data_IF_971158112837
#
_entry.id   IF_971158112837
#
_cell.length_a   1.000
_cell.length_b   1.000
_cell.length_c   1.000
_cell.angle_alpha   90.00
_cell.angle_beta   90.00
_cell.angle_gamma   90.00
#
_symmetry.space_group_name_H-M   'P 1'
#
loop_
_entity.id
_entity.type
_entity.pdbx_description
1 polymer ?
#
# COMPACT_ATOMS: atom_id res chain seq x y z
N UNK A 1 20.08 -5.35 27.54
CA UNK A 1 19.63 -5.99 25.35
C UNK A 1 19.66 -5.45 24.40
N UNK A 2 20.56 -4.89 23.17
CA UNK A 2 20.14 -4.33 21.89
C UNK A 2 19.19 -4.69 21.12
N UNK A 3 18.36 -3.93 20.97
CA UNK A 3 17.15 -4.25 20.27
C UNK A 3 17.55 -3.62 18.35
N UNK A 4 17.92 -4.60 18.35
CA UNK A 4 18.12 -4.64 16.28
C UNK A 4 17.22 -3.35 15.99
N UNK A 5 18.03 -2.97 15.05
CA UNK A 5 17.37 -1.51 14.53
C UNK A 5 16.80 -1.99 13.23
N UNK A 6 15.65 -2.08 12.71
CA UNK A 6 15.07 -2.38 11.10
C UNK A 6 15.61 -1.74 10.29
N UNK A 7 16.93 -1.60 10.12
CA UNK A 7 17.11 -0.89 9.49
C UNK A 7 16.72 -1.19 7.49
N UNK A 8 15.86 0.33 7.74
CA UNK A 8 14.93 0.18 6.09
C UNK A 8 15.73 0.20 5.03
N UNK A 9 15.90 -1.34 4.39
CA UNK A 9 16.21 -1.84 3.29
C UNK A 9 15.71 -1.47 1.89
N UNK A 10 14.60 -0.53 2.18
CA UNK A 10 13.82 0.15 1.14
C UNK A 10 14.12 1.29 0.95
N UNK A 11 13.75 2.54 2.03
CA UNK A 11 13.65 3.53 1.66
C UNK A 11 14.92 4.79 1.56
N UNK A 12 16.07 4.38 1.99
CA UNK A 12 17.09 5.44 1.80
C UNK A 12 17.68 4.84 0.50
N UNK A 13 17.69 3.95 0.04
CA UNK A 13 18.14 3.79 -1.00
C UNK A 13 17.23 3.47 -2.44
N UNK A 14 16.22 4.06 -2.38
CA UNK A 14 15.22 4.72 -3.24
C UNK A 14 15.03 6.01 -3.43
N UNK A 15 15.01 6.53 -1.88
CA UNK A 15 15.12 7.84 -1.96
C UNK A 15 16.30 8.49 -2.94
N UNK A 16 17.43 7.68 -2.33
CA UNK A 16 18.80 7.84 -3.03
C UNK A 16 18.56 8.00 -4.40
N UNK A 17 18.28 7.19 -5.02
CA UNK A 17 18.01 6.98 -6.35
C UNK A 17 17.57 7.94 -7.36
N UNK A 18 16.24 8.22 -6.67
CA UNK A 18 15.50 9.05 -6.64
C UNK A 18 15.79 10.54 -7.09
N UNK A 19 16.54 10.88 -6.18
CA UNK A 19 17.50 12.49 -5.88
C UNK A 19 18.54 12.50 -6.50
N UNK A 20 19.18 11.13 -7.30
CA UNK A 20 20.04 10.95 -7.92
C UNK A 20 19.82 11.50 -9.50
N UNK A 21 18.69 10.63 -9.89
CA UNK A 21 18.01 10.64 -10.95
C UNK A 21 17.60 12.70 -11.08
N UNK A 22 16.70 12.72 -10.49
CA UNK A 22 16.20 14.51 -10.40
C UNK A 22 18.00 15.27 -10.79
N UNK A 23 18.41 15.56 -9.93
CA UNK A 23 19.53 16.18 -9.88
C UNK A 23 20.54 15.87 -11.12
N UNK A 24 20.46 14.94 -11.75
CA UNK A 24 21.23 14.54 -12.68
C UNK A 24 20.40 15.22 -14.32
N UNK A 25 19.22 15.00 -13.92
CA UNK A 25 18.46 15.17 -15.06
C UNK A 25 17.64 16.91 -15.37
N UNK A 26 18.01 17.45 -13.92
CA UNK A 26 18.53 18.85 -13.78
C UNK A 26 19.76 19.63 -14.24
N UNK A 27 20.77 18.78 -13.81
CA UNK A 27 22.13 19.13 -14.32
C UNK A 27 22.35 19.26 -16.18
N UNK A 28 21.79 17.92 -16.61
CA UNK A 28 22.00 17.96 -18.22
C UNK A 28 20.63 18.80 -18.84
N UNK A 29 19.52 19.16 -18.13
CA UNK A 29 18.57 20.26 -19.16
C UNK A 29 19.47 22.02 -18.55
N UNK A 30 20.10 22.09 -17.47
CA UNK A 30 20.71 23.40 -17.56
C UNK A 30 21.91 23.85 -18.34
N UNK A 31 22.63 22.50 -19.08
CA UNK A 31 23.82 22.74 -20.10
C UNK A 31 23.52 23.90 -20.87
N UNK A 32 24.40 24.33 -21.31
CA UNK A 32 23.79 25.35 -23.02
C UNK A 32 24.72 24.54 -23.66
N UNK A 33 24.35 23.79 -23.99
CA UNK A 33 24.70 22.86 -25.36
C UNK A 33 25.02 23.55 -26.53
N UNK A 34 26.36 23.66 -26.97
CA UNK A 34 26.81 23.79 -27.99
C UNK A 34 26.44 23.49 -29.29
N UNK A 35 25.94 22.25 -29.42
CA UNK A 35 25.22 21.37 -30.44
C UNK A 35 23.87 20.71 -29.93
N UNK A 36 22.94 21.02 -29.90
CA UNK A 36 21.46 20.65 -29.87
C UNK A 36 21.27 19.64 -29.35
N UNK A 37 21.75 19.44 -30.97
CA UNK A 37 21.11 17.49 -31.13
C UNK A 37 22.29 16.45 -30.14
N UNK A 38 23.20 17.06 -29.56
CA UNK A 38 24.08 16.40 -28.60
C UNK A 38 23.32 16.22 -27.25
N UNK A 39 22.87 17.93 -26.48
CA UNK A 39 21.92 17.58 -26.20
C UNK A 39 20.79 16.41 -25.68
N UNK A 40 20.06 16.72 -27.21
CA UNK A 40 18.88 15.66 -27.10
C UNK A 40 19.19 14.59 -26.82
N UNK A 41 19.96 13.70 -27.92
CA UNK A 41 20.87 12.78 -27.96
C UNK A 41 20.77 12.13 -26.01
N UNK A 42 21.66 12.89 -26.01
CA UNK A 42 22.19 12.68 -23.99
C UNK A 42 21.06 12.63 -23.38
N UNK A 43 19.76 13.42 -23.48
CA UNK A 43 18.56 12.85 -22.70
C UNK A 43 17.94 12.05 -23.15
N UNK A 44 17.95 11.73 -24.42
CA UNK A 44 17.36 10.48 -24.99
C UNK A 44 17.40 9.20 -24.24
N UNK A 45 19.18 9.07 -23.77
CA UNK A 45 20.10 7.69 -23.24
C UNK A 45 19.56 8.32 -21.70
N UNK A 46 19.27 9.40 -21.22
CA UNK A 46 19.09 9.60 -19.76
C UNK A 46 18.22 8.70 -19.26
N UNK A 47 16.94 8.87 -20.44
CA UNK A 47 15.43 8.93 -20.14
C UNK A 47 15.60 7.59 -20.15
N UNK A 48 16.05 6.46 -21.37
CA UNK A 48 15.94 5.14 -21.10
C UNK A 48 16.82 4.60 -19.85
N UNK A 49 17.86 5.39 -19.63
CA UNK A 49 18.14 4.64 -18.53
C UNK A 49 17.57 4.98 -16.81
N UNK A 50 16.78 6.31 -16.82
CA UNK A 50 15.68 6.51 -15.82
C UNK A 50 15.11 5.80 -15.54
N UNK A 51 14.43 5.06 -16.63
CA UNK A 51 13.15 4.39 -17.07
C UNK A 51 13.66 2.85 -16.17
N UNK A 52 14.92 2.54 -16.59
CA UNK A 52 15.79 0.90 -16.56
C UNK A 52 15.23 1.15 -14.90
N UNK A 53 15.76 2.40 -14.33
CA UNK A 53 16.44 2.18 -12.81
C UNK A 53 14.76 2.27 -11.97
N UNK A 54 14.09 2.96 -12.24
CA UNK A 54 12.39 3.25 -11.98
C UNK A 54 12.21 2.11 -11.81
N UNK A 55 12.23 0.83 -13.11
CA UNK A 55 11.32 0.09 -13.07
C UNK A 55 11.75 -0.89 -12.57
N UNK A 56 13.27 -1.51 -12.33
CA UNK A 56 14.04 -1.93 -11.05
C UNK A 56 13.41 -1.60 -9.71
N UNK A 57 13.41 -0.49 -9.31
CA UNK A 57 13.00 -0.19 -8.14
C UNK A 57 11.48 -0.69 -7.77
N UNK A 58 10.95 -0.42 -8.43
CA UNK A 58 9.34 -1.16 -8.67
C UNK A 58 9.42 -2.10 -8.42
N UNK A 59 10.01 -3.37 -9.41
CA UNK A 59 9.94 -4.68 -9.37
C UNK A 59 10.81 -5.32 -7.99
N UNK A 60 11.63 -4.81 -7.58
CA UNK A 60 12.56 -5.06 -6.28
C UNK A 60 11.65 -4.87 -5.33
N UNK A 61 10.68 -3.23 -4.73
CA UNK A 61 10.03 -3.29 -4.21
C UNK A 61 8.54 -3.67 -4.09
N UNK A 62 8.15 -4.48 -4.92
CA UNK A 62 7.10 -5.33 -5.21
C UNK A 62 7.33 -6.99 -4.44
N UNK A 63 8.48 -7.37 -5.11
CA UNK A 63 9.11 -8.57 -4.35
C UNK A 63 9.20 -8.50 -2.67
N UNK A 64 10.26 -7.45 -2.28
CA UNK A 64 10.08 -7.27 -0.88
C UNK A 64 9.21 -6.83 -0.09
N UNK A 65 7.99 -6.37 -0.61
CA UNK A 65 6.53 -6.47 0.10
C UNK A 65 5.86 -7.76 0.49
N UNK A 66 6.21 -8.48 -0.91
CA UNK A 66 5.42 -9.76 -1.01
C UNK A 66 6.41 -10.74 0.37
N UNK A 67 7.07 -10.38 0.14
CA UNK A 67 8.03 -11.55 1.32
C UNK A 67 8.07 -10.95 2.45
N UNK A 68 7.92 -9.47 3.07
CA UNK A 68 7.37 -9.01 4.41
C UNK A 68 6.34 -9.57 4.82
N UNK A 69 4.93 -9.11 3.66
CA UNK A 69 3.78 -9.58 3.93
C UNK A 69 3.47 -11.13 4.64
N UNK A 70 4.30 -12.06 3.82
CA UNK A 70 4.12 -13.50 3.65
C UNK A 70 4.57 -13.77 4.93
N UNK A 71 5.52 -13.54 5.92
CA UNK A 71 6.38 -13.82 6.92
C UNK A 71 5.44 -13.21 8.08
N UNK A 72 4.57 -12.10 8.21
CA UNK A 72 3.79 -11.61 9.27
C UNK A 72 2.62 -12.31 9.74
N UNK A 73 2.19 -12.42 10.53
CA UNK A 73 1.23 -13.04 11.45
C UNK A 73 -0.17 -13.22 10.78
N UNK A 74 -0.66 -14.61 10.57
CA UNK A 74 -1.46 -14.38 10.18
C UNK A 74 -3.29 -14.39 11.58
N UNK A 75 -2.99 -13.85 12.24
CA UNK A 75 -4.24 -13.47 13.66
C UNK A 75 -4.01 -11.87 13.78
N UNK A 76 -4.94 -11.42 14.71
CA UNK A 76 -5.41 -10.26 15.00
C UNK A 76 -3.71 -9.54 15.98
N UNK A 77 -2.90 -10.45 15.97
CA UNK A 77 -2.17 -9.61 16.50
C UNK A 77 -0.89 -9.32 15.46
N UNK A 78 -1.50 -9.39 13.94
CA UNK A 78 -0.69 -8.64 12.95
C UNK A 78 -0.88 -7.06 13.20
N UNK A 79 0.30 -6.58 12.68
CA UNK A 79 0.81 -5.03 12.75
C UNK A 79 0.69 -4.66 11.47
N UNK A 80 0.59 -3.67 10.23
CA UNK A 80 1.27 -3.54 9.31
C UNK A 80 2.28 -3.07 9.44
N UNK A 81 3.29 -3.52 9.35
CA UNK A 81 4.67 -2.81 9.07
C UNK A 81 4.73 -1.49 8.63
N UNK A 82 5.37 -0.15 9.20
CA UNK A 82 6.24 0.66 8.50
C UNK A 82 6.39 0.61 7.35
N UNK A 83 7.06 -0.08 7.67
CA UNK A 83 7.95 -0.79 6.79
C UNK A 83 7.26 -1.11 4.70
N UNK A 84 5.85 -1.66 4.94
CA UNK A 84 4.92 -1.85 4.08
C UNK A 84 4.96 -0.51 3.36
N UNK A 85 4.65 0.61 4.57
CA UNK A 85 4.06 2.15 3.99
C UNK A 85 4.85 2.62 3.25
N UNK A 86 5.95 2.37 3.96
CA UNK A 86 7.39 3.20 3.21
C UNK A 86 7.44 2.43 1.44
N UNK A 87 7.08 1.22 1.62
CA UNK A 87 7.26 0.59 -0.13
C UNK A 87 5.58 0.99 -0.96
N UNK A 88 4.81 1.31 -0.21
CA UNK A 88 4.09 2.25 -0.92
C UNK A 88 4.03 3.43 -1.73
N UNK A 89 4.99 4.52 -0.17
CA UNK A 89 5.61 5.27 -0.76
C UNK A 89 6.64 5.46 -1.66
N UNK A 90 7.00 4.75 -1.84
CA UNK A 90 7.73 4.63 -3.20
C UNK A 90 7.62 4.33 -4.38
N UNK A 91 6.46 3.54 -4.46
CA UNK A 91 5.42 3.83 -5.68
C UNK A 91 5.22 5.43 -6.11
N UNK A 92 4.77 5.62 -5.21
CA UNK A 92 4.20 6.92 -5.33
C UNK A 92 5.41 7.89 -5.88
N UNK A 93 6.65 8.34 -5.02
CA UNK A 93 8.09 8.71 -5.46
C UNK A 93 7.89 8.36 -6.95
N UNK A 94 8.36 6.98 -7.48
CA UNK A 94 8.66 6.60 -8.80
C UNK A 94 7.68 6.89 -9.70
N UNK A 95 5.80 7.65 -9.64
CA UNK A 95 5.16 8.39 -10.27
C UNK A 95 5.52 9.65 -10.30
N UNK A 96 6.09 10.12 -9.66
CA UNK A 96 6.64 11.73 -9.72
C UNK A 96 7.66 11.26 -10.47
N UNK A 97 8.58 10.66 -10.30
CA UNK A 97 10.03 10.55 -11.06
C UNK A 97 9.50 10.18 -12.32
N UNK A 98 8.83 8.83 -12.72
CA UNK A 98 8.23 9.01 -14.14
C UNK A 98 7.37 10.31 -14.96
N UNK A 99 6.67 11.61 -14.05
CA UNK A 99 6.08 12.15 -15.04
C UNK A 99 7.26 13.10 -15.17
N UNK A 100 7.79 13.29 -14.23
CA UNK A 100 9.24 14.67 -15.28
C UNK A 100 10.19 13.80 -16.08
N UNK A 101 9.71 12.88 -16.72
CA UNK A 101 10.47 12.22 -17.57
C UNK A 101 9.83 12.33 -18.95
N UNK A 102 8.25 12.96 -18.74
CA UNK A 102 7.83 12.86 -19.62
C UNK A 102 7.67 14.68 -20.31
N UNK A 103 8.33 15.76 -19.85
CA UNK A 103 8.29 16.86 -19.99
C UNK A 103 8.78 18.06 -21.09
N UNK A 104 8.94 17.02 -22.26
CA UNK A 104 10.10 17.66 -23.64
C UNK A 104 9.33 16.35 -24.54
N UNK A 105 8.84 17.44 -25.56
CA UNK A 105 7.85 16.64 -27.17
C UNK A 105 9.00 16.04 -27.69
N UNK A 106 8.45 14.65 -28.43
CA UNK A 106 8.45 14.15 -29.99
C UNK A 106 7.92 12.63 -29.64
N UNK A 107 7.01 12.57 -30.35
CA UNK A 107 5.75 11.29 -30.28
C UNK A 107 6.31 9.79 -29.75
N UNK A 108 7.61 9.61 -29.88
CA UNK A 108 7.77 8.17 -29.91
C UNK A 108 8.11 7.98 -28.08
N UNK A 109 8.67 9.20 -27.43
CA UNK A 109 9.11 9.37 -25.99
C UNK A 109 7.72 7.99 -25.25
N UNK A 110 6.24 9.33 -25.73
CA UNK A 110 5.16 8.76 -24.67
C UNK A 110 4.77 7.34 -24.69
N UNK A 111 5.25 6.60 -25.51
CA UNK A 111 5.27 4.74 -25.54
C UNK A 111 6.02 4.33 -24.35
N UNK A 112 7.27 4.64 -23.58
CA UNK A 112 8.19 4.08 -22.56
C UNK A 112 7.53 4.62 -21.17
N UNK A 113 7.00 6.21 -20.80
CA UNK A 113 6.00 6.51 -20.03
C UNK A 113 5.11 6.05 -19.89
N UNK A 114 4.19 5.49 -20.92
CA UNK A 114 2.95 4.67 -20.48
C UNK A 114 3.54 3.67 -20.20
N UNK A 115 4.28 2.73 -20.45
CA UNK A 115 4.70 1.62 -20.11
C UNK A 115 5.33 1.51 -18.58
N UNK A 116 5.99 2.92 -18.12
CA UNK A 116 6.54 2.60 -16.69
C UNK A 116 5.16 3.19 -15.95
N UNK A 117 4.23 4.20 -16.41
CA UNK A 117 2.89 4.71 -15.30
C UNK A 117 1.94 3.62 -15.24
N UNK A 118 1.97 2.74 -16.64
CA UNK A 118 0.94 1.02 -16.10
C UNK A 118 1.70 0.06 -15.66
N UNK A 119 3.15 0.08 -15.25
CA UNK A 119 3.68 -0.79 -14.54
C UNK A 119 3.41 -0.61 -12.86
N UNK A 120 3.69 0.74 -12.65
CA UNK A 120 3.45 1.56 -11.59
C UNK A 120 2.29 1.24 -11.18
N UNK A 121 1.22 1.55 -11.95
CA UNK A 121 -0.18 1.36 -11.44
C UNK A 121 -0.78 -0.06 -11.58
N UNK A 122 0.11 -1.08 -12.20
CA UNK A 122 -0.52 -2.50 -12.49
C UNK A 122 0.20 -3.14 -10.64
N UNK A 123 1.43 -2.86 -10.31
CA UNK A 123 2.45 -3.40 -8.91
C UNK A 123 1.81 -2.91 -7.72
N UNK A 124 1.03 -0.86 -8.03
CA UNK A 124 -0.11 -0.59 -7.02
C UNK A 124 -1.08 -1.43 -6.72
N UNK A 125 -1.70 -2.17 -7.49
CA UNK A 125 -3.01 -2.75 -7.43
C UNK A 125 -3.00 -4.01 -7.29
N UNK A 126 -1.71 -4.85 -7.64
CA UNK A 126 -1.15 -5.85 -7.22
C UNK A 126 -0.64 -5.85 -5.63
N UNK A 127 -0.28 -4.91 -5.00
CA UNK A 127 0.33 -4.22 -3.89
C UNK A 127 -0.77 -4.54 -3.05
N UNK A 128 -1.67 -3.33 -3.30
CA UNK A 128 -3.40 -3.57 -2.67
C UNK A 128 -4.21 -4.83 -2.40
N UNK A 129 -3.90 -5.67 -3.61
CA UNK A 129 -4.52 -6.71 -3.31
C UNK A 129 -4.13 -8.11 -2.49
N UNK A 130 -2.50 -7.90 -2.29
CA UNK A 130 -2.05 -8.72 -1.48
C UNK A 130 -2.67 -8.47 -0.19
N UNK A 131 -2.51 -6.99 0.26
CA UNK A 131 -2.88 -6.76 1.31
C UNK A 131 -4.14 -6.77 2.03
N UNK A 132 -5.24 -6.69 0.93
CA UNK A 132 -6.80 -6.89 1.19
C UNK A 132 -6.87 -8.72 1.22
N UNK A 133 -6.13 -9.20 0.35
CA UNK A 133 -5.81 -10.95 0.57
C UNK A 133 -5.49 -11.24 2.58
N UNK A 134 -4.60 -10.68 2.83
CA UNK A 134 -3.92 -10.65 4.17
C UNK A 134 -5.21 -10.72 4.93
N UNK A 135 -5.71 -9.74 4.98
CA UNK A 135 -6.70 -9.20 5.44
C UNK A 135 -8.06 -10.19 5.63
N UNK A 136 -7.92 -10.17 4.66
CA UNK A 136 -9.26 -11.93 4.07
C UNK A 136 -8.88 -13.05 5.10
N UNK A 137 -7.66 -13.34 4.91
CA UNK A 137 -7.38 -14.74 6.23
C UNK A 137 -7.33 -14.21 7.21
N UNK A 138 -6.91 -13.19 8.12
CA UNK A 138 -7.25 -13.18 9.09
C UNK A 138 -8.59 -12.37 9.50
N UNK A 139 -9.45 -12.26 8.87
CA UNK A 139 -10.85 -12.70 9.60
C UNK A 139 -11.44 -13.80 9.60
N UNK A 140 -10.88 -14.83 8.09
CA UNK A 140 -11.59 -16.15 8.42
C UNK A 140 -10.86 -16.73 8.84
N UNK A 141 -10.25 -16.64 10.06
CA UNK A 141 -9.31 -17.21 10.66
C UNK A 141 -10.11 -16.81 12.53
N UNK A 142 -10.54 -15.42 12.33
CA UNK A 142 -11.71 -14.91 13.60
C UNK A 142 -12.80 -15.38 13.75
N UNK A 143 -13.83 -15.66 12.35
CA UNK A 143 -14.82 -16.26 12.12
C UNK A 143 -14.76 -17.60 12.23
N UNK A 144 -13.48 -18.79 12.05
CA UNK A 144 -13.71 -19.96 12.58
C UNK A 144 -13.49 -19.91 14.19
N UNK A 145 -12.65 -19.20 14.44
CA UNK A 145 -12.76 -19.17 15.86
C UNK A 145 -14.44 -19.13 16.72
N UNK A 146 -14.69 -17.66 16.15
CA UNK A 146 -16.14 -17.89 16.54
C UNK A 146 -17.26 -18.60 16.17
N UNK A 147 -17.25 -19.56 15.01
CA UNK A 147 -18.27 -20.62 14.93
C UNK A 147 -18.01 -21.34 15.86
N UNK A 148 -17.21 -21.79 16.53
CA UNK A 148 -17.28 -22.77 17.94
C UNK A 148 -18.27 -22.11 18.84
N UNK A 149 -18.28 -21.29 18.55
CA UNK A 149 -19.18 -20.71 20.12
C UNK A 149 -20.74 -20.91 19.77
N UNK A 150 -20.79 -20.86 18.32
CA UNK A 150 -22.06 -20.90 17.53
C UNK A 150 -23.51 -21.87 18.58
N UNK A 151 -23.94 -21.77 19.45
CA UNK A 151 -25.12 -21.83 19.57
C UNK A 151 -26.78 -21.12 18.89
N UNK A 152 -26.40 -20.91 17.69
CA UNK A 152 -26.88 -20.24 16.58
C UNK A 152 -27.61 -18.64 16.51
N UNK A 153 -26.96 -18.18 17.73
CA UNK A 153 -27.14 -16.63 18.10
C UNK A 153 -25.90 -15.51 17.88
N UNK A 154 -25.09 -15.58 17.44
CA UNK A 154 -23.36 -15.25 17.86
C UNK A 154 -23.31 -14.30 16.23
N UNK A 155 -23.47 -14.73 15.34
CA UNK A 155 -23.26 -14.24 14.05
C UNK A 155 -24.16 -13.39 14.19
N UNK A 156 -25.58 -13.11 14.30
CA UNK A 156 -26.45 -12.17 14.57
C UNK A 156 -26.09 -10.70 15.61
N UNK A 157 -25.40 -11.43 16.49
CA UNK A 157 -24.53 -10.47 17.53
C UNK A 157 -23.28 -9.65 16.80
N UNK A 158 -22.48 -10.38 15.98
CA UNK A 158 -21.54 -10.02 15.48
C UNK A 158 -22.10 -8.71 14.35
N UNK A 159 -22.83 -9.34 13.55
CA UNK A 159 -23.88 -8.37 12.62
C UNK A 159 -25.08 -7.05 13.44
N UNK A 160 -25.14 -7.28 14.66
CA UNK A 160 -25.88 -6.61 15.49
C UNK A 160 -25.02 -5.13 16.46
N UNK A 161 -23.66 -5.85 17.12
CA UNK A 161 -22.61 -4.81 17.69
C UNK A 161 -22.16 -3.72 16.42
N UNK A 162 -22.01 -3.91 15.22
CA UNK A 162 -22.06 -3.29 14.05
C UNK A 162 -22.65 -1.93 13.39
N UNK A 163 -24.07 -2.70 14.37
CA UNK A 163 -25.16 -1.48 14.58
C UNK A 163 -24.73 -0.77 16.22
N UNK A 164 -24.75 -1.47 17.29
CA UNK A 164 -24.49 -1.56 18.78
C UNK A 164 -23.96 -0.25 19.12
N UNK A 165 -22.86 0.53 18.61
CA UNK A 165 -22.47 1.78 19.02
C UNK A 165 -23.03 2.56 19.31
N UNK A 166 -24.19 2.80 19.18
CA UNK A 166 -25.08 3.68 19.05
C UNK A 166 -26.33 3.43 20.60
N UNK A 167 -26.44 2.07 21.21
CA UNK A 167 -27.24 1.91 22.44
C UNK A 167 -26.20 1.41 23.49
N UNK A 168 -26.65 2.31 24.81
CA UNK A 168 -26.01 1.79 26.01
C UNK A 168 -27.22 1.29 26.48
N UNK A 169 -26.52 -0.13 26.84
CA UNK A 169 -26.79 -1.14 27.52
C UNK A 169 -26.21 -2.02 28.19
N UNK A 170 -25.95 -1.87 29.70
CA UNK A 170 -25.20 -2.93 30.82
C UNK A 170 -24.57 -4.11 30.35
N UNK A 171 -23.72 -4.07 29.71
CA UNK A 171 -23.16 -5.48 29.34
C UNK A 171 -23.03 -7.25 30.55
N UNK A 172 -23.03 -8.25 30.47
CA UNK A 172 -23.09 -9.47 30.66
C UNK A 172 -21.80 -9.57 29.53
N UNK A 173 -20.48 -10.36 30.06
CA UNK A 173 -19.52 -10.73 29.48
C UNK A 173 -19.58 -11.95 28.67
N UNK A 174 -20.42 -11.63 27.18
CA UNK A 174 -20.56 -12.63 26.41
C UNK A 174 -19.03 -13.69 25.62
N UNK A 175 -18.89 -15.23 26.15
CA UNK A 175 -18.08 -16.19 25.55
C UNK A 175 -17.88 -15.56 23.93
N UNK A 176 -16.77 -15.06 23.46
CA UNK A 176 -16.39 -14.45 22.00
C UNK A 176 -16.69 -12.65 21.61
N UNK A 177 -16.65 -12.28 22.75
CA UNK A 177 -16.86 -11.04 22.76
C UNK A 177 -15.01 -10.08 22.22
N UNK A 178 -14.46 -11.06 23.10
CA UNK A 178 -12.71 -10.93 23.22
C UNK A 178 -12.13 -10.66 22.34
N UNK A 179 -12.79 -11.88 21.03
CA UNK A 179 -12.04 -12.02 19.73
C UNK A 179 -12.44 -11.34 18.39
N UNK A 180 -13.76 -10.87 18.97
CA UNK A 180 -14.74 -9.68 18.42
C UNK A 180 -13.75 -8.25 18.10
N UNK A 181 -13.66 -7.80 19.50
CA UNK A 181 -12.87 -6.46 19.69
C UNK A 181 -11.69 -6.54 19.62
N UNK A 182 -11.29 -7.99 19.29
CA UNK A 182 -9.56 -8.16 18.90
C UNK A 182 -9.17 -7.98 17.22
N UNK A 183 -10.35 -7.86 16.81
CA UNK A 183 -10.36 -8.02 15.30
C UNK A 183 -11.32 -6.63 15.28
N UNK A 184 -11.82 -5.71 15.59
CA UNK A 184 -12.17 -4.16 15.47
C UNK A 184 -10.90 -3.16 15.97
N UNK A 185 -9.90 -4.16 16.83
CA UNK A 185 -9.06 -3.13 17.12
C UNK A 185 -7.40 -3.43 16.01
N UNK A 186 -7.96 -4.33 15.58
CA UNK A 186 -7.05 -4.48 14.73
C UNK A 186 -7.43 -3.86 13.64
N UNK A 187 -8.45 -4.11 13.11
CA UNK A 187 -8.97 -3.31 11.11
C UNK A 187 -8.50 -1.29 12.20
N UNK A 188 -8.73 -1.09 12.58
CA UNK A 188 -8.46 0.46 13.36
C UNK A 188 -7.37 0.62 13.19
N UNK A 189 -6.57 0.06 13.73
CA UNK A 189 -4.68 0.04 13.82
C UNK A 189 -4.24 0.09 12.72
N UNK A 190 -5.03 -0.82 11.31
CA UNK A 190 -4.31 -0.90 10.44
C UNK A 190 -4.43 0.13 9.78
N UNK A 191 -6.06 0.47 9.90
CA UNK A 191 -6.42 1.90 9.29
C UNK A 191 -5.78 2.94 9.26
N UNK A 192 -5.79 3.51 10.26
CA UNK A 192 -4.36 4.70 11.65
C UNK A 192 -3.20 4.85 10.22
N UNK A 193 -2.42 3.18 10.96
CA UNK A 193 -0.98 2.92 9.97
C UNK A 193 -1.45 3.46 8.53
N UNK A 194 -1.94 3.09 7.84
CA UNK A 194 -2.00 3.18 6.43
C UNK A 194 -2.59 4.64 5.93
N UNK A 195 -3.43 5.06 6.56
CA UNK A 195 -3.80 6.37 6.38
C UNK A 195 -2.82 7.29 7.08
N UNK A 196 -2.02 7.25 8.44
CA UNK A 196 -0.94 8.16 9.12
C UNK A 196 0.05 8.11 7.66
N UNK A 197 0.27 7.11 7.04
CA UNK A 197 2.12 6.70 6.67
C UNK A 197 1.95 6.97 5.31
N UNK A 198 1.14 6.55 4.45
CA UNK A 198 0.75 6.44 2.92
C UNK A 198 0.48 8.09 2.39
N UNK A 199 1.60 8.49 1.47
CA UNK A 199 1.71 9.76 1.29
C UNK A 199 0.19 10.33 0.35
N UNK A 200 -0.34 9.06 -0.64
CA UNK A 200 -1.43 8.94 -1.71
C UNK A 200 -2.65 8.25 -1.26
N UNK A 201 -3.26 9.34 -0.70
CA UNK A 201 -4.37 9.20 0.02
C UNK A 201 -5.94 7.97 -1.17
N UNK A 202 -5.44 8.09 -2.10
CA UNK A 202 -6.38 7.18 -3.61
C UNK A 202 -5.79 5.35 -3.27
N UNK A 203 -4.54 5.40 -2.51
CA UNK A 203 -4.27 4.22 -2.38
C UNK A 203 -4.63 3.80 -0.99
N UNK A 204 -4.98 4.27 -0.11
CA UNK A 204 -6.13 3.88 1.37
C UNK A 204 -7.48 3.88 0.81
N UNK A 205 -8.09 4.86 -0.27
CA UNK A 205 -9.34 4.63 -0.45
C UNK A 205 -9.41 2.94 -1.38
N UNK A 206 -8.18 2.89 -2.20
CA UNK A 206 -8.82 1.84 -3.03
C UNK A 206 -8.06 0.34 -2.03
N UNK A 207 -7.33 0.41 -0.50
CA UNK A 207 -7.47 -0.36 -0.22
C UNK A 207 -8.90 -0.89 0.93
N UNK A 208 -9.58 0.72 1.16
CA UNK A 208 -10.71 0.37 1.97
C UNK A 208 -12.25 -0.22 1.14
N UNK A 209 -12.11 0.55 0.15
CA UNK A 209 -13.24 1.03 -0.81
C UNK A 209 -13.53 0.56 -1.66
N UNK A 210 -12.25 -0.08 -2.70
CA UNK A 210 -12.09 -1.02 -3.95
C UNK A 210 -12.94 -2.38 -3.44
N UNK A 211 -12.65 -2.98 -2.26
CA UNK A 211 -13.67 -4.21 -2.23
C UNK A 211 -14.79 -4.47 -1.86
N UNK A 212 -14.92 -3.38 -2.07
CA UNK A 212 -17.16 -2.74 -2.23
C UNK A 212 -17.74 -3.78 -3.52
N UNK A 213 -17.25 -3.46 -4.05
CA UNK A 213 -17.60 -4.09 -5.62
C UNK A 213 -17.81 -5.54 -5.93
N UNK A 214 -16.92 -6.33 -5.27
CA UNK A 214 -16.87 -7.84 -5.20
C UNK A 214 -17.72 -8.80 -4.25
N UNK A 215 -18.39 -8.10 -3.83
CA UNK A 215 -19.37 -8.90 -2.38
C UNK A 215 -18.72 -9.69 -1.30
N UNK A 216 -17.65 -9.51 -1.37
CA UNK A 216 -17.11 -10.02 -0.34
C UNK A 216 -15.81 -9.46 0.37
N UNK A 217 -16.10 -8.41 1.35
CA UNK A 217 -14.88 -7.41 1.98
C UNK A 217 -15.21 -7.24 3.47
N UNK A 218 -14.63 -8.01 4.37
CA UNK A 218 -14.09 -7.63 5.94
C UNK A 218 -13.98 -7.04 6.45
N UNK A 219 -13.83 -5.85 5.09
CA UNK A 219 -12.49 -4.56 5.40
C UNK A 219 -12.98 -3.54 5.28
N UNK A 220 -14.15 -3.36 4.53
CA UNK A 220 -15.53 -2.86 4.34
C UNK A 220 -16.66 -2.74 5.53
N UNK A 221 -16.83 -4.13 6.04
CA UNK A 221 -17.80 -4.29 6.96
C UNK A 221 -17.89 -3.38 8.48
N UNK A 222 -16.35 -2.96 8.40
CA UNK A 222 -15.99 -2.41 9.34
C UNK A 222 -15.79 -0.74 9.22
N UNK A 223 -15.90 -0.73 7.97
CA UNK A 223 -15.32 1.14 7.41
C UNK A 223 -16.86 1.49 6.92
N UNK A 224 -17.92 0.79 7.07
CA UNK A 224 -18.94 1.26 7.01
C UNK A 224 -19.89 1.73 8.33
N UNK A 225 -19.34 1.40 9.27
CA UNK A 225 -19.66 0.96 10.75
C UNK A 225 -19.22 1.69 11.69
N UNK A 226 -17.49 2.25 11.44
CA UNK A 226 -17.24 3.56 12.32
C UNK A 226 -17.22 4.72 11.30
N UNK A 227 -18.09 5.37 10.29
CA UNK A 227 -18.17 6.34 9.94
C UNK A 227 -19.43 7.14 10.11
N UNK A 228 -20.26 6.62 11.04
CA UNK A 228 -21.30 6.76 11.54
C UNK A 228 -21.21 6.87 12.93
#
# INVERSE_FOLDING_TARGET
MAGHGDHCTGSGTSEDLFWKLDALQTFIGDLHWPEEEFGKHLETRLKLMSSDMIESCIKRTRTAFEVKLQRSSRATDFRVPQSICTMFNVMVDAKVQSAKLCAVDLGQERQYHSQIDNLIEEMVKEMITLLVAKFVVILESVLAKLSRYDEGTLFSSFLSFTVKAASKYVDVPKPGMDVADSYVTFVRHSQDMLREKINEEVYTERLFDGPCRLGVSPVVFLSAVLTE
#
